data_IF_867651241169
#
_entry.id   IF_867651241169
#
_cell.length_a   1.000
_cell.length_b   1.000
_cell.length_c   1.000
_cell.angle_alpha   90.00
_cell.angle_beta   90.00
_cell.angle_gamma   90.00
#
_symmetry.space_group_name_H-M   'P 1'
#
loop_
_entity.id
_entity.type
_entity.pdbx_description
1 polymer ?
#
# COMPACT_ATOMS: atom_id res chain seq x y z
N UNK A 1 9.32 -70.84 40.10
CA UNK A 1 8.21 -69.86 39.42
C UNK A 1 9.32 -68.41 39.23
N UNK A 2 9.36 -68.26 37.85
CA UNK A 2 10.87 -67.37 37.79
C UNK A 2 9.80 -66.05 37.17
N UNK A 3 9.25 -64.53 37.38
CA UNK A 3 8.72 -63.55 37.12
C UNK A 3 9.68 -63.03 36.06
N UNK A 4 9.33 -63.00 35.27
CA UNK A 4 10.19 -62.36 33.82
C UNK A 4 10.00 -60.82 33.81
N UNK A 5 10.66 -59.30 33.87
CA UNK A 5 10.21 -58.22 33.93
C UNK A 5 10.22 -57.60 32.52
N UNK A 6 8.82 -57.66 32.23
CA UNK A 6 8.48 -56.60 30.92
C UNK A 6 9.19 -55.52 30.63
N UNK A 7 10.51 -55.67 29.96
CA UNK A 7 10.90 -54.57 29.05
C UNK A 7 10.17 -53.72 28.40
N UNK A 8 9.91 -52.24 28.83
CA UNK A 8 8.85 -51.85 27.66
C UNK A 8 10.01 -50.35 26.60
N UNK A 9 10.58 -50.95 25.46
CA UNK A 9 11.39 -50.04 24.57
C UNK A 9 10.57 -49.02 23.89
N UNK A 10 10.15 -47.74 24.98
CA UNK A 10 9.67 -46.53 24.21
C UNK A 10 10.93 -46.02 22.86
N UNK A 11 10.38 -46.73 22.07
CA UNK A 11 10.99 -46.18 20.53
C UNK A 11 10.76 -44.22 20.39
N UNK A 12 11.03 -43.36 20.80
CA UNK A 12 11.08 -42.13 20.13
C UNK A 12 11.48 -41.96 18.69
N UNK A 13 10.08 -41.70 17.96
CA UNK A 13 10.39 -41.43 16.97
C UNK A 13 10.70 -39.69 16.75
N UNK A 14 12.23 -39.73 16.64
CA UNK A 14 12.69 -38.24 16.46
C UNK A 14 12.78 -37.78 14.91
N UNK A 15 11.04 -37.15 14.73
CA UNK A 15 10.87 -36.47 13.65
C UNK A 15 11.54 -35.44 13.16
N UNK A 16 12.68 -35.23 11.98
CA UNK A 16 12.85 -34.03 11.66
C UNK A 16 12.31 -33.12 11.44
N UNK A 17 12.01 -31.69 11.56
CA UNK A 17 11.55 -30.79 11.45
C UNK A 17 12.09 -29.89 10.78
N UNK A 18 11.87 -30.34 9.07
CA UNK A 18 12.81 -30.17 7.92
C UNK A 18 12.02 -28.56 7.99
N UNK A 19 12.86 -27.21 8.62
CA UNK A 19 12.31 -26.14 8.30
C UNK A 19 12.54 -25.84 7.22
N UNK A 20 11.13 -25.53 5.77
CA UNK A 20 11.61 -25.34 4.91
C UNK A 20 12.23 -23.66 4.44
N UNK A 21 13.51 -23.17 5.22
CA UNK A 21 14.11 -21.97 4.84
C UNK A 21 13.53 -21.81 3.08
N UNK A 22 12.07 -20.99 3.08
CA UNK A 22 11.57 -20.57 2.08
C UNK A 22 13.12 -19.75 1.65
N UNK A 23 14.40 -20.32 0.24
CA UNK A 23 15.07 -19.15 -0.22
C UNK A 23 14.02 -18.28 -0.72
N UNK A 24 14.86 -16.74 -0.25
CA UNK A 24 13.70 -15.88 -1.27
C UNK A 24 14.29 -15.46 -2.04
N UNK A 25 13.89 -16.22 -3.25
CA UNK A 25 14.80 -16.16 -4.65
C UNK A 25 14.89 -14.72 -4.87
N UNK A 26 15.90 -14.16 -5.00
CA UNK A 26 16.81 -12.38 -5.01
C UNK A 26 15.51 -11.86 -5.91
N UNK A 27 14.12 -11.50 -6.24
CA UNK A 27 13.15 -10.71 -6.82
C UNK A 27 14.47 -9.39 -6.94
N UNK A 28 14.46 -9.26 -8.57
CA UNK A 28 15.35 -8.10 -8.89
C UNK A 28 14.68 -7.30 -8.16
N UNK A 29 16.00 -6.61 -7.63
CA UNK A 29 15.66 -5.39 -6.59
C UNK A 29 15.24 -4.53 -7.06
N UNK A 30 14.13 -3.70 -7.23
CA UNK A 30 12.75 -2.82 -7.42
C UNK A 30 14.14 -1.91 -6.64
N UNK A 31 14.79 -0.53 -7.80
CA UNK A 31 15.75 0.69 -7.25
C UNK A 31 14.34 2.03 -6.84
N UNK A 32 14.25 2.62 -6.25
CA UNK A 32 13.61 3.81 -6.56
C UNK A 32 14.20 4.75 -7.25
N UNK A 33 14.05 5.61 -7.88
CA UNK A 33 14.06 6.65 -9.11
C UNK A 33 15.32 7.92 -7.31
N UNK A 34 16.07 8.74 -8.26
CA UNK A 34 17.11 9.69 -7.46
C UNK A 34 16.48 10.70 -7.98
N UNK A 35 15.86 11.85 -7.17
CA UNK A 35 15.93 13.20 -7.67
C UNK A 35 16.89 13.19 -8.07
N UNK A 36 17.58 14.17 -9.25
CA UNK A 36 19.17 15.57 -9.35
C UNK A 36 18.64 16.09 -8.60
N UNK A 37 20.01 16.34 -8.10
CA UNK A 37 20.61 17.57 -6.97
C UNK A 37 21.05 18.97 -8.12
N UNK A 38 20.05 19.88 -7.63
CA UNK A 38 20.54 21.25 -8.53
C UNK A 38 20.14 22.44 -7.54
N UNK A 39 21.16 22.96 -6.62
CA UNK A 39 21.35 23.81 -5.90
C UNK A 39 20.33 25.28 -6.23
N UNK A 40 19.39 25.51 -5.56
CA UNK A 40 18.80 27.55 -5.84
C UNK A 40 18.89 28.07 -4.70
N UNK A 41 19.48 28.98 -4.67
CA UNK A 41 19.46 29.60 -3.25
C UNK A 41 18.08 30.84 -3.56
N UNK A 42 17.57 30.46 -2.25
CA UNK A 42 16.18 31.39 -2.06
C UNK A 42 16.46 32.69 -1.35
N UNK A 43 16.00 33.55 -1.37
CA UNK A 43 16.59 34.62 -0.04
C UNK A 43 14.69 35.81 -0.11
N UNK A 44 14.55 35.57 1.36
CA UNK A 44 13.82 36.44 1.68
C UNK A 44 14.21 36.65 3.32
N UNK A 45 13.62 38.15 3.23
CA UNK A 45 13.83 38.87 4.60
C UNK A 45 14.86 38.73 4.94
N UNK A 46 16.03 38.65 4.38
CA UNK A 46 17.66 38.78 4.74
C UNK A 46 17.76 37.35 4.84
N UNK A 47 17.65 36.38 4.69
CA UNK A 47 17.34 34.90 5.25
C UNK A 47 17.89 33.93 4.10
N UNK A 48 18.81 33.38 4.14
CA UNK A 48 19.14 32.62 2.55
C UNK A 48 19.24 31.07 2.88
N UNK A 49 18.48 30.35 2.34
CA UNK A 49 18.42 28.87 2.30
C UNK A 49 18.39 28.80 0.94
N UNK A 50 19.21 27.02 0.91
CA UNK A 50 19.68 26.33 -0.51
C UNK A 50 18.68 25.65 -0.51
N UNK A 51 17.82 24.99 -2.08
CA UNK A 51 16.63 24.24 -1.93
C UNK A 51 17.30 23.47 -2.99
N UNK A 52 17.73 22.04 -3.20
CA UNK A 52 18.25 21.46 -3.81
C UNK A 52 17.36 20.78 -4.91
N UNK A 53 15.91 20.99 -4.40
CA UNK A 53 15.08 20.22 -4.91
C UNK A 53 13.77 21.16 -6.02
N UNK A 54 14.43 22.67 -6.05
CA UNK A 54 13.19 23.68 -6.25
C UNK A 54 12.52 23.41 -7.54
N UNK A 55 13.60 22.76 -8.65
CA UNK A 55 13.08 22.36 -10.31
C UNK A 55 12.19 21.59 -10.09
N UNK A 56 11.68 20.86 -9.11
CA UNK A 56 10.75 20.12 -9.20
C UNK A 56 9.08 20.79 -9.25
N UNK A 57 9.38 22.24 -8.95
CA UNK A 57 8.09 23.35 -8.75
C UNK A 57 7.45 23.54 -10.59
N UNK A 58 8.65 23.44 -11.34
CA UNK A 58 8.70 23.45 -12.79
C UNK A 58 7.43 22.33 -13.30
N UNK A 59 6.27 22.54 -13.18
CA UNK A 59 5.08 21.72 -13.47
C UNK A 59 5.23 21.20 -15.00
N UNK A 60 5.42 22.10 -15.90
CA UNK A 60 5.46 21.68 -17.69
C UNK A 60 7.19 21.77 -18.15
N UNK A 61 8.16 21.50 -17.12
CA UNK A 61 9.02 20.91 -17.53
C UNK A 61 9.53 19.35 -17.72
N UNK A 62 9.74 18.79 -18.45
CA UNK A 62 9.39 17.32 -19.08
C UNK A 62 10.71 16.56 -18.19
N UNK A 63 11.90 17.36 -17.21
CA UNK A 63 12.96 16.44 -16.51
C UNK A 63 11.49 16.19 -15.45
N UNK A 64 10.71 16.89 -14.77
CA UNK A 64 10.12 16.81 -13.99
C UNK A 64 8.95 15.63 -14.01
N UNK A 65 8.54 16.12 -15.17
CA UNK A 65 7.46 14.68 -15.93
C UNK A 65 7.92 13.37 -15.90
N UNK A 66 9.54 13.37 -16.45
CA UNK A 66 9.79 12.33 -16.99
C UNK A 66 10.29 11.64 -14.73
N UNK A 67 10.64 12.06 -14.19
CA UNK A 67 11.12 12.11 -12.68
C UNK A 67 9.94 11.15 -12.15
N UNK A 68 8.58 12.19 -11.91
CA UNK A 68 6.96 11.73 -11.25
C UNK A 68 6.73 10.09 -12.18
N UNK A 69 7.10 10.36 -13.36
CA UNK A 69 6.69 9.05 -14.07
C UNK A 69 7.73 7.87 -13.91
N UNK A 70 8.59 8.34 -13.30
CA UNK A 70 9.90 7.19 -12.64
C UNK A 70 9.17 6.35 -11.44
N UNK A 71 8.45 7.63 -10.81
CA UNK A 71 8.07 7.11 -8.93
C UNK A 71 6.94 6.44 -9.21
N UNK A 72 5.99 6.49 -10.21
CA UNK A 72 4.81 6.22 -10.51
C UNK A 72 5.03 4.63 -10.45
N UNK A 73 5.99 4.52 -11.93
CA UNK A 73 6.46 3.12 -12.06
C UNK A 73 7.00 2.21 -10.97
N UNK A 74 7.74 3.07 -10.26
CA UNK A 74 8.47 2.14 -9.01
C UNK A 74 7.15 2.07 -7.74
N UNK A 75 6.23 2.89 -7.76
CA UNK A 75 5.58 2.61 -6.65
C UNK A 75 4.32 1.57 -7.63
N UNK A 76 4.32 1.55 -8.80
CA UNK A 76 3.01 0.20 -9.46
C UNK A 76 3.92 -1.18 -9.40
N UNK A 77 5.77 -1.11 -9.47
CA UNK A 77 6.45 -2.33 -8.82
C UNK A 77 6.45 -3.03 -7.85
N UNK A 78 6.58 -1.71 -7.03
CA UNK A 78 6.84 -2.27 -5.50
C UNK A 78 5.32 -2.75 -4.90
N UNK A 79 4.11 -2.52 -5.63
CA UNK A 79 2.75 -2.32 -4.50
C UNK A 79 2.06 -3.90 -5.88
N UNK A 80 2.81 -4.05 -6.46
CA UNK A 80 2.09 -4.90 -7.72
C UNK A 80 1.59 -6.36 -7.00
N UNK A 81 2.02 -6.57 -5.48
CA UNK A 81 1.79 -8.04 -4.57
C UNK A 81 0.43 -7.96 -4.48
N UNK A 82 -0.09 -6.71 -4.13
CA UNK A 82 -1.23 -6.31 -3.10
C UNK A 82 -2.48 -5.71 -4.13
N UNK A 83 -2.24 -5.71 -5.24
CA UNK A 83 -3.18 -5.26 -6.44
C UNK A 83 -4.73 -6.47 -6.31
N UNK A 84 -4.46 -7.38 -6.24
CA UNK A 84 -5.82 -8.60 -6.10
C UNK A 84 -6.27 -7.88 -4.28
N UNK A 85 -5.83 -7.71 -3.39
CA UNK A 85 -6.12 -7.36 -1.73
C UNK A 85 -6.76 -5.57 -2.10
N UNK A 86 -6.29 -5.13 -2.74
CA UNK A 86 -6.93 -3.59 -3.10
C UNK A 86 -8.32 -4.09 -4.00
N UNK A 87 -8.11 -4.40 -4.68
CA UNK A 87 -9.25 -5.01 -5.97
C UNK A 87 -10.68 -5.64 -4.97
N UNK A 88 -10.46 -6.35 -4.22
CA UNK A 88 -10.97 -6.79 -3.32
C UNK A 88 -11.39 -5.68 -1.90
N UNK A 89 -10.88 -5.38 -1.34
CA UNK A 89 -11.22 -3.97 -0.42
C UNK A 89 -11.83 -2.80 -0.69
N UNK A 90 -11.69 -2.94 -2.20
CA UNK A 90 -12.47 -1.62 -3.22
C UNK A 90 -14.01 -2.23 -2.79
N UNK A 91 -14.09 -3.49 -3.50
CA UNK A 91 -15.32 -4.04 -3.74
C UNK A 91 -16.34 -3.89 -2.70
N UNK A 92 -15.47 -4.87 -1.44
CA UNK A 92 -16.17 -4.67 -0.16
C UNK A 92 -16.64 -3.62 0.05
N UNK A 93 -15.88 -2.50 0.30
CA UNK A 93 -16.25 -1.24 0.61
C UNK A 93 -17.07 -0.49 0.07
N UNK A 94 -16.88 -0.45 -1.50
CA UNK A 94 -18.16 -0.35 -2.76
C UNK A 94 -19.55 -0.80 -2.20
N UNK A 95 -19.43 -2.44 -1.76
CA UNK A 95 -20.69 -2.67 -1.87
C UNK A 95 -21.65 -2.61 -0.53
N UNK A 96 -20.88 -1.65 1.09
CA UNK A 96 -21.61 -1.33 1.63
C UNK A 96 -22.39 0.16 1.95
N UNK A 97 -22.15 0.58 0.34
CA UNK A 97 -22.74 1.66 -0.09
C UNK A 97 -24.06 1.65 -0.69
N UNK A 98 -25.17 2.02 -0.19
CA UNK A 98 -26.05 2.11 -0.91
C UNK A 98 -26.58 3.18 -2.01
N UNK A 99 -26.36 3.00 -3.12
CA UNK A 99 -26.21 3.85 -4.33
C UNK A 99 -27.31 3.88 -4.66
N UNK A 100 -28.80 3.85 -4.84
CA UNK A 100 -29.82 3.85 -4.65
C UNK A 100 -30.23 5.11 -3.06
N UNK A 101 -30.39 5.69 -2.47
CA UNK A 101 -30.70 5.71 -1.47
C UNK A 101 -31.94 7.09 -1.22
N UNK A 102 -32.30 7.35 -0.50
CA UNK A 102 -33.25 8.92 -0.18
C UNK A 102 -33.52 8.91 1.32
N UNK A 103 -33.34 10.15 1.69
CA UNK A 103 -33.55 11.05 2.90
C UNK A 103 -34.69 10.37 3.71
N UNK A 104 -34.89 10.98 4.93
CA UNK A 104 -36.33 10.62 5.72
C UNK A 104 -37.16 11.90 4.90
N UNK A 105 -37.98 12.39 4.78
CA UNK A 105 -38.62 13.45 4.58
C UNK A 105 -38.56 14.12 5.55
N UNK A 106 -38.01 15.86 5.23
CA UNK A 106 -38.40 16.74 6.36
C UNK A 106 -39.35 17.98 5.92
N UNK A 107 -40.23 18.20 6.78
CA UNK A 107 -41.24 19.75 6.43
C UNK A 107 -40.12 20.82 7.32
N UNK A 108 -40.37 21.58 5.89
CA UNK A 108 -39.78 22.96 5.95
C UNK A 108 -40.52 23.98 5.24
N UNK A 109 -41.13 25.43 5.87
CA UNK A 109 -42.16 26.12 5.27
C UNK A 109 -43.57 25.50 4.51
N UNK A 110 -44.22 24.15 5.13
CA UNK A 110 -45.11 23.55 4.40
C UNK A 110 -44.69 23.17 3.44
N UNK A 111 -43.62 22.80 2.67
CA UNK A 111 -43.52 21.66 2.21
C UNK A 111 -42.41 20.40 2.61
N UNK A 112 -42.50 19.38 1.94
CA UNK A 112 -41.72 18.01 2.38
C UNK A 112 -40.37 18.39 1.21
N UNK A 113 -39.38 18.08 2.13
CA UNK A 113 -37.81 18.19 1.27
C UNK A 113 -37.72 16.37 1.28
N UNK A 114 -37.03 15.65 0.04
CA UNK A 114 -36.32 14.75 -0.01
C UNK A 114 -35.45 14.93 -0.56
N UNK A 115 -34.34 14.26 -0.54
CA UNK A 115 -32.91 14.04 -1.21
C UNK A 115 -32.80 12.63 -1.70
N UNK A 116 -32.69 12.57 -2.92
CA UNK A 116 -32.25 11.47 -3.04
C UNK A 116 -31.27 11.58 -4.07
N UNK A 117 -30.49 9.98 -3.89
CA UNK A 117 -29.26 9.59 -4.39
C UNK A 117 -30.12 8.61 -5.42
N UNK A 118 -29.37 8.61 -6.96
CA UNK A 118 -29.79 8.08 -8.19
C UNK A 118 -28.21 7.17 -8.88
N UNK A 119 -28.28 6.12 -9.01
CA UNK A 119 -26.97 6.05 -9.85
C UNK A 119 -26.90 5.88 -11.23
#
# INVERSE_FOLDING_TARGET
MKKLPFLLLSCIIFAPVYSQNKTKTMSDKIVPPVAKIVPKTLEKHGDKRIDNYYWLNERENPEVIDYLNKENEYYQKSTAHTKQLQDELFLEMKSRIKEDDSSVPYLYNGYYYITRFEK
#
